data_IF_444057694053
#
_entry.id   IF_444057694053
#
_cell.length_a   1.000
_cell.length_b   1.000
_cell.length_c   1.000
_cell.angle_alpha   90.00
_cell.angle_beta   90.00
_cell.angle_gamma   90.00
#
_symmetry.space_group_name_H-M   'P 1'
#
loop_
_entity.id
_entity.type
_entity.pdbx_description
1 polymer ?
#
# COMPACT_ATOMS: atom_id res chain seq x y z
N UNK A 1 -31.04 18.70 -21.60
CA UNK A 1 -29.89 18.74 -21.24
C UNK A 1 -28.85 17.98 -21.19
N UNK A 2 -27.26 17.96 -22.02
CA UNK A 2 -26.81 17.03 -21.29
C UNK A 2 -26.09 17.56 -20.09
N UNK A 3 -25.66 16.56 -19.21
CA UNK A 3 -25.46 16.76 -18.16
C UNK A 3 -23.64 16.32 -18.33
N UNK A 4 -22.65 17.17 -18.56
CA UNK A 4 -21.34 16.97 -18.74
C UNK A 4 -21.22 16.18 -17.25
N UNK A 5 -20.87 14.62 -17.97
CA UNK A 5 -20.32 13.62 -16.72
C UNK A 5 -18.37 14.32 -16.70
N UNK A 6 -17.74 15.40 -16.14
CA UNK A 6 -17.15 15.42 -15.84
C UNK A 6 -15.88 14.58 -15.02
N UNK A 7 -15.71 13.05 -15.75
CA UNK A 7 -14.69 11.95 -14.60
C UNK A 7 -14.34 12.54 -13.81
N UNK A 8 -15.21 12.22 -12.56
CA UNK A 8 -14.26 12.26 -11.01
C UNK A 8 -13.17 11.56 -10.81
N UNK A 9 -12.05 12.82 -11.17
CA UNK A 9 -10.58 12.35 -11.14
C UNK A 9 -10.51 11.44 -9.25
N UNK A 10 -10.30 10.26 -9.52
CA UNK A 10 -10.15 9.67 -8.26
C UNK A 10 -9.22 10.06 -7.26
N UNK A 11 -9.64 10.52 -6.43
CA UNK A 11 -8.80 10.92 -5.27
C UNK A 11 -8.42 9.87 -4.24
N UNK A 12 -7.14 9.61 -4.48
CA UNK A 12 -6.76 7.95 -3.97
C UNK A 12 -6.38 8.63 -2.59
N UNK A 13 -7.18 7.60 -1.82
CA UNK A 13 -7.19 7.61 0.13
C UNK A 13 -6.13 7.03 0.63
N UNK A 14 -5.34 7.59 1.31
CA UNK A 14 -3.97 6.84 2.07
C UNK A 14 -5.13 5.75 3.30
N UNK A 15 -4.08 4.94 3.28
CA UNK A 15 -4.27 3.83 4.19
C UNK A 15 -4.41 4.50 5.85
N UNK A 16 -3.89 5.19 5.89
CA UNK A 16 -4.18 6.35 7.22
C UNK A 16 -5.53 6.71 7.14
N UNK A 17 -5.77 7.42 6.06
CA UNK A 17 -7.44 8.01 5.75
C UNK A 17 -8.44 6.96 6.19
N UNK A 18 -7.95 5.76 5.23
CA UNK A 18 -9.24 4.58 5.16
C UNK A 18 -9.85 4.52 6.79
N UNK A 19 -8.39 4.17 7.36
CA UNK A 19 -8.37 3.75 8.50
C UNK A 19 -9.28 4.73 9.87
N UNK A 20 -8.87 6.71 9.67
CA UNK A 20 -9.70 7.20 10.40
C UNK A 20 -10.72 7.13 9.84
N UNK A 21 -11.39 7.40 9.06
CA UNK A 21 -13.03 6.66 8.37
C UNK A 21 -13.53 5.60 8.76
N UNK A 22 -12.82 4.44 9.09
CA UNK A 22 -13.39 3.53 9.73
C UNK A 22 -13.69 3.85 10.96
N UNK A 23 -12.82 4.20 12.05
CA UNK A 23 -12.87 4.89 13.47
C UNK A 23 -14.14 5.70 13.28
N UNK A 24 -14.21 6.87 12.57
CA UNK A 24 -15.66 7.69 12.79
C UNK A 24 -16.74 7.13 12.40
N UNK A 25 -16.65 6.04 11.64
CA UNK A 25 -17.82 5.57 11.35
C UNK A 25 -17.94 4.34 12.47
N UNK A 26 -16.99 3.72 13.20
CA UNK A 26 -17.85 3.44 14.68
C UNK A 26 -17.99 4.49 15.68
N UNK A 27 -17.73 5.13 15.51
CA UNK A 27 -18.42 6.43 16.45
C UNK A 27 -19.47 7.25 15.75
N UNK A 28 -20.30 6.32 14.76
CA UNK A 28 -21.60 7.32 14.21
C UNK A 28 -21.80 8.42 13.60
N UNK A 29 -20.07 8.63 13.67
CA UNK A 29 -20.41 10.05 12.44
C UNK A 29 -21.59 9.99 11.30
N UNK A 30 -21.97 11.23 10.81
CA UNK A 30 -22.72 11.64 9.72
C UNK A 30 -21.82 10.74 9.12
N UNK A 31 -22.08 9.97 7.79
CA UNK A 31 -21.50 9.87 6.08
C UNK A 31 -21.50 10.98 5.48
N UNK A 32 -22.38 11.59 5.36
CA UNK A 32 -22.02 12.83 4.83
C UNK A 32 -21.22 14.32 5.15
N UNK A 33 -21.15 13.61 6.67
CA UNK A 33 -19.78 14.87 6.89
C UNK A 33 -18.25 14.42 6.63
N UNK A 34 -18.56 12.88 6.44
CA UNK A 34 -16.74 12.33 6.29
C UNK A 34 -17.00 12.31 5.06
N UNK A 35 -18.18 12.36 4.29
CA UNK A 35 -17.61 12.42 2.47
C UNK A 35 -17.58 13.66 2.22
N UNK A 36 -17.61 14.74 2.66
CA UNK A 36 -17.21 16.53 2.30
C UNK A 36 -15.58 16.60 2.75
N UNK A 37 -15.34 16.19 4.44
CA UNK A 37 -14.36 16.18 4.92
C UNK A 37 -13.40 15.60 4.18
N UNK A 38 -13.36 14.19 3.66
CA UNK A 38 -12.39 13.43 2.82
C UNK A 38 -12.71 13.78 1.24
N UNK A 39 -13.49 14.28 0.48
CA UNK A 39 -14.11 15.02 -1.00
C UNK A 39 -14.41 13.36 -1.24
N UNK A 40 -15.04 12.56 -0.69
CA UNK A 40 -15.48 11.10 -1.19
C UNK A 40 -16.77 10.66 -1.68
N UNK A 41 -17.32 9.52 -2.83
CA UNK A 41 -18.42 9.17 -2.56
C UNK A 41 -19.11 8.45 -1.54
N UNK A 42 -20.93 7.74 -1.74
CA UNK A 42 -20.78 7.29 -1.02
C UNK A 42 -20.56 5.80 -1.08
N UNK A 43 -20.10 4.83 -1.91
CA UNK A 43 -19.91 4.01 -2.66
C UNK A 43 -18.00 3.90 -2.13
N UNK A 44 -17.65 4.90 -1.62
CA UNK A 44 -16.22 4.86 -1.13
C UNK A 44 -16.39 4.21 0.13
N UNK A 45 -17.27 4.93 0.82
CA UNK A 45 -17.43 4.51 2.31
C UNK A 45 -17.81 3.49 2.33
N UNK A 46 -18.95 2.83 1.88
CA UNK A 46 -19.69 1.19 1.75
C UNK A 46 -17.91 0.24 1.65
N UNK A 47 -17.78 0.77 0.51
CA UNK A 47 -15.92 0.10 0.36
C UNK A 47 -15.08 0.00 1.21
N UNK A 48 -14.86 0.99 2.12
CA UNK A 48 -14.32 1.45 3.55
C UNK A 48 -14.57 0.46 4.48
N UNK A 49 -16.33 0.38 4.44
CA UNK A 49 -16.43 0.20 5.72
C UNK A 49 -16.60 -1.48 5.31
N UNK A 50 -16.87 -1.86 4.53
CA UNK A 50 -16.50 -3.77 4.10
C UNK A 50 -14.39 -3.77 3.95
N UNK A 51 -13.73 -2.97 4.52
CA UNK A 51 -12.47 -3.35 4.47
C UNK A 51 -11.77 -3.06 5.89
N UNK A 52 -12.71 -2.64 6.53
CA UNK A 52 -12.24 -2.00 8.11
C UNK A 52 -11.50 -3.34 8.65
N UNK A 53 -11.94 -4.62 8.62
CA UNK A 53 -11.56 -5.55 9.51
C UNK A 53 -9.98 -5.84 8.60
N UNK A 54 -9.62 -5.55 7.45
CA UNK A 54 -8.37 -5.61 6.79
C UNK A 54 -7.52 -4.96 6.75
N UNK A 55 -8.20 -3.62 7.25
CA UNK A 55 -7.48 -2.41 7.77
C UNK A 55 -6.73 -2.10 8.65
N UNK A 56 -7.75 -2.64 9.86
CA UNK A 56 -7.49 -2.88 11.14
C UNK A 56 -6.30 -3.66 11.76
N UNK A 57 -6.40 -5.10 11.13
CA UNK A 57 -5.16 -6.21 10.97
C UNK A 57 -4.19 -5.97 9.88
N UNK A 58 -4.19 -5.15 9.03
CA UNK A 58 -3.02 -4.74 8.76
C UNK A 58 -2.15 -3.98 9.30
N UNK A 59 -2.60 -2.60 9.91
CA UNK A 59 -1.86 -2.12 11.30
C UNK A 59 -1.76 -2.66 12.20
N UNK A 60 -1.80 -3.54 12.82
CA UNK A 60 -1.76 -4.39 14.09
C UNK A 60 -0.60 -4.87 13.67
N UNK A 61 -0.47 -5.73 12.41
CA UNK A 61 0.56 -6.47 11.72
C UNK A 61 1.78 -5.72 11.29
N UNK A 62 1.75 -4.24 11.09
CA UNK A 62 3.03 -3.37 10.51
C UNK A 62 3.40 -2.84 11.81
N UNK A 63 4.96 -2.85 12.77
CA UNK A 63 5.41 -2.29 13.43
C UNK A 63 5.91 -0.79 13.13
N UNK A 64 6.41 -1.30 10.92
CA UNK A 64 7.04 0.03 10.74
C UNK A 64 5.69 0.96 10.01
N UNK A 65 5.69 2.28 11.08
CA UNK A 65 5.25 3.10 10.39
C UNK A 65 5.68 4.19 9.21
N UNK A 66 6.88 4.04 8.80
CA UNK A 66 7.81 4.40 7.59
C UNK A 66 7.31 4.32 6.45
N UNK A 67 6.29 5.08 6.09
CA UNK A 67 6.21 4.68 4.65
C UNK A 67 4.67 4.43 4.14
N UNK A 68 3.89 3.98 5.47
CA UNK A 68 2.42 4.28 5.42
C UNK A 68 1.70 5.37 5.13
N UNK A 69 2.16 6.90 5.37
CA UNK A 69 1.28 7.76 5.03
C UNK A 69 1.45 8.03 3.56
N UNK A 70 2.02 7.27 2.74
CA UNK A 70 2.19 7.54 1.75
C UNK A 70 1.40 6.37 0.65
N UNK A 71 0.93 5.27 1.40
CA UNK A 71 0.34 4.11 1.10
C UNK A 71 -0.86 3.98 0.48
N UNK A 72 -1.25 3.98 -0.19
CA UNK A 72 -3.22 3.78 -0.85
C UNK A 72 -3.57 2.45 -0.66
N UNK A 73 -2.75 1.58 -1.12
CA UNK A 73 -2.88 -0.10 -1.12
C UNK A 73 -3.15 -0.92 -0.28
N UNK A 74 -3.80 -2.08 -0.28
CA UNK A 74 -3.59 -3.19 1.14
C UNK A 74 -2.76 -4.35 0.73
N UNK A 75 -2.14 -4.24 -0.81
CA UNK A 75 -1.80 -5.28 -1.77
C UNK A 75 -0.56 -6.02 -1.22
N UNK A 76 -0.17 -6.87 -0.77
CA UNK A 76 0.85 -7.25 -0.47
C UNK A 76 2.08 -7.57 -1.77
N UNK A 77 3.25 -7.52 -1.43
CA UNK A 77 4.15 -7.56 -2.41
C UNK A 77 3.95 -9.22 -2.96
N UNK A 78 3.78 -9.84 -4.25
CA UNK A 78 3.77 -10.89 -4.51
C UNK A 78 4.90 -11.75 -4.51
N UNK A 79 6.19 -11.05 -4.63
CA UNK A 79 7.59 -11.90 -3.47
C UNK A 79 7.87 -11.49 -2.82
N UNK A 80 7.42 -11.77 -1.76
CA UNK A 80 7.61 -10.93 -0.36
C UNK A 80 9.17 -11.39 0.33
N UNK A 81 9.44 -12.79 -0.10
CA UNK A 81 10.73 -13.63 0.66
C UNK A 81 11.40 -13.17 -0.24
N UNK A 82 11.79 -12.73 -1.54
CA UNK A 82 12.75 -12.14 -2.82
C UNK A 82 12.68 -10.87 -2.20
N UNK A 83 11.85 -9.73 -1.78
CA UNK A 83 11.84 -8.54 -1.87
C UNK A 83 12.77 -8.24 -0.02
N UNK A 84 12.14 -9.23 0.81
CA UNK A 84 13.00 -9.11 2.00
C UNK A 84 14.37 -9.00 1.71
N UNK A 85 14.62 -10.51 1.32
CA UNK A 85 16.66 -10.84 1.25
C UNK A 85 16.96 -9.86 0.29
N UNK A 86 16.40 -9.16 -0.82
CA UNK A 86 16.59 -8.23 -1.73
C UNK A 86 16.82 -6.85 -0.89
N UNK A 87 16.09 -6.69 -0.08
CA UNK A 87 16.03 -5.26 0.85
C UNK A 87 17.09 -5.44 2.11
N UNK A 88 17.40 -6.94 2.40
CA UNK A 88 18.33 -6.63 3.80
C UNK A 88 19.62 -6.75 2.79
N UNK A 89 20.07 -7.26 2.23
CA UNK A 89 21.55 -7.25 0.99
C UNK A 89 21.52 -6.06 0.73
N UNK A 90 20.63 -5.26 0.13
CA UNK A 90 20.89 -3.75 -0.29
C UNK A 90 21.32 -2.58 1.28
N UNK A 91 20.20 -3.31 2.47
CA UNK A 91 20.66 -2.19 3.50
C UNK A 91 22.25 -2.92 4.03
N UNK A 92 22.57 -4.08 4.19
CA UNK A 92 23.88 -4.48 4.25
C UNK A 92 24.89 -3.57 3.61
N UNK A 93 24.65 -3.95 2.39
CA UNK A 93 25.52 -2.90 1.20
C UNK A 93 25.59 -1.50 1.21
N UNK A 94 25.07 -1.13 1.13
CA UNK A 94 24.77 0.53 1.72
C UNK A 94 25.70 0.68 3.11
N UNK A 95 25.32 -0.20 4.19
CA UNK A 95 26.26 0.07 5.46
C UNK A 95 27.77 0.08 5.16
N UNK A 96 28.11 -0.74 4.20
CA UNK A 96 29.21 -1.05 3.71
C UNK A 96 29.65 0.30 2.69
N UNK A 97 29.37 1.62 2.40
CA UNK A 97 29.47 2.44 1.76
C UNK A 97 29.12 1.94 0.27
N UNK A 98 28.89 1.51 0.15
CA UNK A 98 28.60 1.03 -1.68
C UNK A 98 27.70 1.86 -1.89
N UNK A 99 28.05 1.80 -3.50
CA UNK A 99 27.17 2.29 -4.56
C UNK A 99 26.24 1.27 -5.11
N UNK A 100 24.59 1.10 -4.69
CA UNK A 100 24.48 -0.19 -5.50
C UNK A 100 23.68 0.55 -6.70
N UNK A 101 24.00 0.08 -7.86
CA UNK A 101 23.05 1.28 -9.16
C UNK A 101 21.63 -0.11 -9.39
N UNK A 102 21.10 0.80 -10.38
CA UNK A 102 19.58 0.11 -10.24
C UNK A 102 20.02 -2.17 -11.22
N UNK A 103 20.86 -1.60 -12.46
CA UNK A 103 20.97 -3.04 -12.70
C UNK A 103 21.43 -4.28 -11.79
N UNK A 104 22.29 -3.56 -11.23
CA UNK A 104 22.45 -4.32 -10.28
C UNK A 104 22.14 -5.29 -8.96
N UNK A 105 21.33 -4.00 -8.83
CA UNK A 105 19.82 -4.31 -7.77
C UNK A 105 19.29 -5.57 -8.50
N UNK A 106 18.87 -5.44 -10.08
CA UNK A 106 18.13 -6.51 -10.48
C UNK A 106 18.72 -7.89 -10.91
N UNK A 107 20.27 -7.61 -10.92
CA UNK A 107 20.79 -8.83 -11.28
C UNK A 107 20.91 -9.59 -9.76
N UNK A 108 20.98 -9.34 -9.04
CA UNK A 108 20.53 -9.77 -7.62
C UNK A 108 19.09 -10.33 -6.97
N UNK A 109 18.11 -9.44 -7.86
CA UNK A 109 16.88 -9.87 -8.11
C UNK A 109 16.93 -11.27 -8.42
N UNK A 110 17.40 -11.17 -9.83
CA UNK A 110 17.82 -12.47 -10.66
C UNK A 110 18.49 -13.86 -9.60
N UNK A 111 19.17 -13.39 -9.17
CA UNK A 111 19.86 -14.50 -8.29
C UNK A 111 19.62 -14.99 -6.99
N UNK A 112 19.22 -14.07 -6.20
CA UNK A 112 17.98 -14.65 -4.97
C UNK A 112 16.64 -15.35 -5.48
N UNK A 113 15.75 -14.99 -6.55
CA UNK A 113 14.43 -15.56 -7.31
C UNK A 113 15.30 -17.00 -7.74
N UNK A 114 16.04 -17.37 -8.56
CA UNK A 114 16.89 -18.42 -8.48
C UNK A 114 17.27 -19.60 -7.24
N UNK A 115 18.32 -18.97 -6.46
CA UNK A 115 18.07 -19.00 -5.44
C UNK A 115 17.27 -19.47 -4.13
N UNK A 116 16.48 -19.23 -4.31
CA UNK A 116 14.61 -19.35 -3.33
C UNK A 116 14.23 -20.13 -4.09
N UNK A 117 14.70 -20.63 -5.22
CA UNK A 117 13.77 -21.69 -6.05
C UNK A 117 12.10 -20.93 -6.55
N UNK A 118 11.88 -19.96 -6.42
CA UNK A 118 10.69 -19.45 -6.88
C UNK A 118 10.00 -19.81 -7.83
N UNK A 119 9.00 -19.79 -7.75
CA UNK A 119 7.93 -20.58 -9.14
C UNK A 119 7.32 -19.25 -9.67
N UNK A 120 6.96 -17.89 -9.13
CA UNK A 120 6.43 -17.35 -9.86
C UNK A 120 7.56 -16.14 -10.79
N UNK A 121 6.64 -15.50 -11.59
CA UNK A 121 7.75 -15.42 -12.70
C UNK A 121 8.10 -13.76 -12.15
N UNK A 122 9.20 -13.53 -12.11
CA UNK A 122 9.75 -12.70 -12.18
C UNK A 122 9.82 -11.68 -12.88
N UNK A 123 9.00 -10.60 -12.74
CA UNK A 123 8.42 -9.50 -14.14
C UNK A 123 9.77 -8.21 -13.36
N UNK A 124 10.46 -8.29 -13.94
CA UNK A 124 11.91 -6.55 -13.78
C UNK A 124 11.65 -6.12 -14.97
#
# INVERSE_FOLDING_TARGET
>A
MPKEDKGRKRKGLTLKQKLDICQRLEKHESRHSIMQQYGCSSSTIYDIKKQSEKLKTFFTKTEDNKGMEKRQTLRPAKLKELDRALFEWFKLKRSEGACISGPLLTEKAIEFHTKLGIQEPLCL
#
